data_IF_527030150835
#
_entry.id   IF_527030150835
#
_cell.length_a   1.000
_cell.length_b   1.000
_cell.length_c   1.000
_cell.angle_alpha   90.00
_cell.angle_beta   90.00
_cell.angle_gamma   90.00
#
_symmetry.space_group_name_H-M   'P 1'
#
loop_
_entity.id
_entity.type
_entity.pdbx_description
1 polymer ?
#
# COMPACT_ATOMS: atom_id res chain seq x y z
N UNK A 1 15.45 -0.73 25.54
CA UNK A 1 14.17 0.29 25.10
C UNK A 1 12.90 -0.16 25.37
N UNK A 2 12.29 -0.02 26.45
CA UNK A 2 11.25 -0.12 26.65
C UNK A 2 9.87 0.56 26.39
N UNK A 3 9.53 0.73 25.15
CA UNK A 3 8.44 1.67 24.54
C UNK A 3 6.97 1.42 24.40
N UNK A 4 6.70 0.11 24.92
CA UNK A 4 5.07 -0.14 25.52
C UNK A 4 4.88 -0.22 26.89
N UNK A 5 6.06 -0.74 27.40
CA UNK A 5 5.89 -1.27 29.06
C UNK A 5 5.36 -0.01 30.36
N UNK A 6 4.88 1.31 29.43
CA UNK A 6 4.75 2.34 30.17
C UNK A 6 3.29 3.12 29.75
N UNK A 7 2.61 1.94 28.80
CA UNK A 7 0.68 1.92 28.92
C UNK A 7 0.30 1.39 29.67
N UNK A 8 0.03 1.70 31.16
CA UNK A 8 -0.60 1.47 31.73
C UNK A 8 -2.34 1.04 31.37
N UNK A 9 -2.46 2.13 30.67
CA UNK A 9 -3.67 2.11 30.63
C UNK A 9 -4.53 1.17 30.01
N UNK A 10 -3.40 0.41 28.83
CA UNK A 10 -4.08 -0.57 28.02
C UNK A 10 -5.42 -0.49 27.03
N UNK A 11 -5.68 1.22 26.77
CA UNK A 11 -7.00 1.72 26.22
C UNK A 11 -6.47 2.85 25.68
N UNK A 12 -7.47 3.85 24.22
CA UNK A 12 -6.81 4.80 23.35
C UNK A 12 -7.10 5.71 24.22
N UNK A 13 -6.67 6.62 23.86
CA UNK A 13 -6.92 8.36 24.75
C UNK A 13 -7.99 8.82 23.96
N UNK A 14 -8.30 8.82 22.66
CA UNK A 14 -9.59 8.81 21.83
C UNK A 14 -9.93 8.14 21.00
N UNK A 15 -11.56 8.02 20.35
CA UNK A 15 -11.42 7.49 19.01
C UNK A 15 -10.79 7.96 17.53
N UNK A 16 -11.29 6.98 16.64
CA UNK A 16 -10.32 7.28 15.41
C UNK A 16 -11.45 8.17 14.50
N UNK A 17 -12.53 8.32 14.98
CA UNK A 17 -13.77 9.48 14.42
C UNK A 17 -13.24 10.41 13.52
N UNK A 18 -11.87 11.12 13.81
CA UNK A 18 -11.65 12.30 12.69
C UNK A 18 -11.57 11.77 11.45
N UNK A 19 -10.93 10.36 11.35
CA UNK A 19 -10.75 9.96 9.85
C UNK A 19 -11.56 9.24 9.39
N UNK A 20 -12.68 8.88 9.89
CA UNK A 20 -13.64 8.40 9.56
C UNK A 20 -14.23 8.66 8.14
N UNK A 21 -14.34 9.95 7.62
CA UNK A 21 -15.01 10.90 6.13
C UNK A 21 -13.76 9.99 5.45
N UNK A 22 -12.62 10.14 5.47
CA UNK A 22 -11.70 9.91 4.60
C UNK A 22 -11.84 8.58 4.03
N UNK A 23 -11.96 7.43 5.30
CA UNK A 23 -11.67 6.33 5.46
C UNK A 23 -12.97 5.98 4.46
N UNK A 24 -14.42 6.08 4.73
CA UNK A 24 -15.35 5.67 4.51
C UNK A 24 -15.51 5.96 2.62
N UNK A 25 -14.94 7.52 2.09
CA UNK A 25 -15.08 7.77 1.10
C UNK A 25 -14.30 7.03 -0.03
N UNK A 26 -13.06 6.79 0.62
CA UNK A 26 -11.50 5.22 -0.26
C UNK A 26 -12.72 4.24 -0.18
N UNK A 27 -13.64 3.47 0.32
CA UNK A 27 -14.23 2.13 0.72
C UNK A 27 -15.15 2.54 -0.26
N UNK A 28 -16.08 3.48 -0.32
CA UNK A 28 -17.75 3.88 -1.07
C UNK A 28 -16.58 3.63 -2.70
N UNK A 29 -15.63 4.51 -2.96
CA UNK A 29 -15.44 4.85 -4.48
C UNK A 29 -14.80 3.45 -4.90
N UNK A 30 -13.99 2.58 -3.58
CA UNK A 30 -13.11 1.56 -4.35
C UNK A 30 -14.33 0.14 -4.70
N UNK A 31 -15.22 0.30 -4.11
CA UNK A 31 -16.49 -0.38 -4.35
C UNK A 31 -16.89 -0.21 -5.91
N UNK A 32 -17.06 1.40 -6.60
CA UNK A 32 -17.80 1.21 -7.90
C UNK A 32 -16.93 0.70 -9.17
N UNK A 33 -17.84 -0.21 -10.02
CA UNK A 33 -17.30 -0.32 -11.41
C UNK A 33 -16.36 0.44 -12.03
N UNK A 34 -14.91 -0.03 -12.51
CA UNK A 34 -14.09 0.54 -12.92
C UNK A 34 -13.37 1.23 -11.81
N UNK A 35 -13.20 1.10 -10.59
CA UNK A 35 -11.89 1.54 -9.76
C UNK A 35 -10.73 0.82 -9.83
N UNK A 36 -10.74 -0.39 -10.71
CA UNK A 36 -9.32 -0.67 -11.06
C UNK A 36 -9.38 -0.61 -12.87
N UNK A 37 -8.57 0.41 -13.26
CA UNK A 37 -9.25 0.89 -14.67
C UNK A 37 -7.63 0.81 -15.42
N UNK A 38 -6.51 0.85 -15.01
CA UNK A 38 -5.23 1.00 -15.43
C UNK A 38 -4.59 -0.47 -15.81
N UNK A 39 -4.24 -1.21 -16.61
CA UNK A 39 -3.63 -2.05 -16.67
C UNK A 39 -2.14 -2.14 -15.57
N UNK A 40 -1.93 -2.62 -14.71
CA UNK A 40 -0.27 -2.22 -13.75
C UNK A 40 0.58 -2.57 -13.95
N UNK A 41 0.58 -3.64 -15.26
CA UNK A 41 2.37 -3.95 -15.94
C UNK A 41 2.43 -2.41 -16.80
N UNK A 42 1.52 -1.64 -17.09
CA UNK A 42 1.84 -0.34 -17.60
C UNK A 42 2.32 0.55 -16.91
N UNK A 43 1.30 0.87 -15.96
CA UNK A 43 1.02 1.77 -14.69
C UNK A 43 2.22 1.74 -13.60
N UNK A 44 2.27 0.77 -13.37
CA UNK A 44 2.72 0.91 -11.77
C UNK A 44 4.03 -0.29 -11.68
N UNK A 45 4.51 -1.06 -12.84
CA UNK A 45 5.57 -1.92 -12.90
C UNK A 45 6.81 -1.06 -12.94
N UNK A 46 6.76 -0.46 -14.15
CA UNK A 46 8.07 0.90 -14.23
C UNK A 46 8.06 1.54 -13.28
N UNK A 47 7.61 2.11 -12.05
CA UNK A 47 7.80 2.28 -11.00
C UNK A 47 8.40 1.94 -9.96
N UNK A 48 7.97 0.54 -9.83
CA UNK A 48 8.07 -0.16 -8.61
C UNK A 48 9.43 -1.14 -8.95
N UNK A 49 9.97 -1.20 -10.53
CA UNK A 49 11.13 -1.78 -10.95
C UNK A 49 12.08 -0.55 -11.21
N UNK A 50 12.34 0.57 -10.84
CA UNK A 50 12.81 1.62 -10.97
C UNK A 50 13.19 1.96 -9.89
N UNK A 51 12.27 2.23 -8.40
CA UNK A 51 12.30 1.92 -6.87
C UNK A 51 13.20 1.02 -6.20
N UNK A 52 12.53 -0.29 -7.26
CA UNK A 52 13.98 -1.58 -6.06
C UNK A 52 15.00 -1.37 -6.20
N UNK A 53 15.89 -0.16 -7.14
CA UNK A 53 17.29 0.05 -7.08
C UNK A 53 18.05 -1.08 -6.76
N UNK A 54 18.99 -0.62 -5.94
CA UNK A 54 20.34 -1.81 -5.26
C UNK A 54 19.93 -2.71 -3.99
N UNK A 55 18.66 -1.95 -3.37
CA UNK A 55 18.10 -3.00 -2.46
C UNK A 55 17.33 -3.75 -2.05
N UNK A 56 16.26 -4.38 -3.78
CA UNK A 56 15.56 -4.69 -3.58
C UNK A 56 15.46 -5.37 -4.76
N UNK A 57 15.41 -6.72 -4.91
CA UNK A 57 15.01 -7.52 -5.95
C UNK A 57 13.49 -7.95 -6.53
N UNK A 58 13.16 -7.43 -7.63
CA UNK A 58 11.87 -7.96 -8.45
C UNK A 58 11.95 -9.23 -9.41
N UNK A 59 10.91 -10.01 -7.81
CA UNK A 59 11.19 -11.93 -8.34
C UNK A 59 10.25 -11.94 -9.18
N UNK A 60 8.74 -11.50 -9.58
CA UNK A 60 7.78 -11.91 -10.20
C UNK A 60 6.84 -10.87 -10.23
N UNK A 61 5.88 -10.56 -10.55
CA UNK A 61 4.70 -10.03 -10.76
C UNK A 61 3.64 -10.86 -11.63
N UNK A 62 2.38 -10.87 -11.20
CA UNK A 62 1.09 -11.07 -12.18
C UNK A 62 -0.21 -10.43 -11.18
N UNK A 63 -1.07 -10.07 -12.11
CA UNK A 63 -2.55 -9.13 -12.14
C UNK A 63 -3.28 -10.24 -11.81
N UNK A 64 -4.01 -10.88 -10.56
CA UNK A 64 -4.77 -12.02 -10.39
C UNK A 64 -6.24 -11.17 -10.52
N UNK A 65 -7.43 -12.38 -10.62
CA UNK A 65 -8.36 -12.51 -11.37
C UNK A 65 -9.67 -11.60 -10.26
N UNK A 66 -8.99 -10.95 -9.17
CA UNK A 66 -9.69 -10.25 -8.54
C UNK A 66 -9.23 -8.99 -8.35
N UNK A 67 -8.42 -8.73 -9.21
CA UNK A 67 -7.94 -7.45 -9.62
C UNK A 67 -6.75 -6.88 -8.84
N UNK A 68 -6.30 -7.74 -7.77
CA UNK A 68 -4.87 -7.54 -6.96
C UNK A 68 -3.63 -7.52 -7.66
N UNK A 69 -3.07 -6.49 -8.26
CA UNK A 69 -1.66 -6.79 -8.81
C UNK A 69 -0.60 -7.05 -7.26
N UNK A 70 -0.23 -8.59 -7.69
CA UNK A 70 0.41 -8.92 -6.54
C UNK A 70 1.79 -9.13 -7.25
N UNK A 71 2.96 -8.45 -6.49
CA UNK A 71 4.20 -8.26 -6.57
C UNK A 71 5.12 -9.12 -5.81
N UNK A 72 6.13 -9.77 -5.92
CA UNK A 72 7.35 -10.57 -5.45
C UNK A 72 8.81 -9.67 -4.79
N UNK A 73 9.37 -9.52 -3.80
CA UNK A 73 10.27 -8.52 -3.95
C UNK A 73 11.57 -9.63 -2.78
N UNK A 74 12.25 -9.50 -3.00
CA UNK A 74 13.58 -9.95 -1.85
C UNK A 74 14.42 -8.64 -1.54
N UNK A 75 14.59 -8.44 -0.39
CA UNK A 75 15.02 -7.19 0.52
C UNK A 75 16.39 -7.58 0.75
N UNK A 76 17.90 -7.30 0.23
CA UNK A 76 19.29 -7.27 0.38
C UNK A 76 19.09 -6.51 2.45
N UNK A 77 20.12 -8.00 2.60
CA UNK A 77 20.52 -7.51 4.11
C UNK A 77 19.91 -7.89 5.31
N UNK A 78 20.05 -8.51 6.39
CA UNK A 78 19.36 -8.27 7.56
C UNK A 78 18.09 -7.37 8.11
N UNK A 79 17.37 -7.49 7.68
CA UNK A 79 16.37 -6.61 8.09
C UNK A 79 14.70 -7.28 8.85
N UNK A 80 14.72 -6.73 10.23
CA UNK A 80 13.60 -7.29 10.72
C UNK A 80 12.58 -6.49 11.16
N UNK A 81 11.77 -7.17 11.61
CA UNK A 81 10.06 -6.32 12.42
C UNK A 81 10.09 -4.81 11.45
N UNK A 82 9.57 -3.79 12.15
CA UNK A 82 9.33 -2.61 12.18
C UNK A 82 9.93 -2.20 10.54
N UNK A 83 11.44 -2.30 11.07
CA UNK A 83 12.43 -1.92 9.90
C UNK A 83 11.87 -2.50 8.38
N UNK A 84 11.35 -3.75 8.17
CA UNK A 84 11.21 -4.04 6.57
C UNK A 84 9.22 -3.46 6.11
N UNK A 85 8.58 -3.75 7.57
CA UNK A 85 7.81 -2.60 7.40
C UNK A 85 7.74 -1.21 6.88
N UNK A 86 8.81 -0.19 6.94
CA UNK A 86 8.69 0.72 6.44
C UNK A 86 9.14 0.87 4.90
N UNK A 87 10.34 -0.23 4.56
CA UNK A 87 11.06 -0.20 3.95
C UNK A 87 10.17 -1.13 2.56
N UNK A 88 9.22 -1.68 3.18
CA UNK A 88 8.40 -1.64 2.26
C UNK A 88 7.05 -0.29 1.96
N UNK A 89 6.94 -0.27 2.83
CA UNK A 89 6.02 1.61 2.69
C UNK A 89 7.08 2.61 1.74
N UNK A 90 8.09 2.48 1.60
CA UNK A 90 8.84 3.15 1.20
C UNK A 90 8.92 2.95 -0.75
N UNK A 91 8.97 1.49 -0.66
CA UNK A 91 9.05 0.87 -2.17
C UNK A 91 7.72 0.85 -2.28
N UNK A 92 6.70 0.89 -1.89
CA UNK A 92 5.29 1.25 -2.36
C UNK A 92 4.38 2.90 -2.67
N UNK A 93 5.51 3.83 -1.87
CA UNK A 93 5.40 5.12 -2.29
C UNK A 93 6.13 5.70 -3.68
N UNK A 94 6.62 4.93 -4.24
CA UNK A 94 7.06 5.11 -5.70
C UNK A 94 5.62 4.80 -6.75
N UNK A 95 4.53 4.21 -5.75
CA UNK A 95 3.41 4.24 -7.13
C UNK A 95 2.35 4.45 -6.15
N UNK A 96 2.54 5.66 -5.15
CA UNK A 96 1.32 6.26 -4.64
C UNK A 96 0.75 7.77 -5.38
N UNK A 97 -0.79 7.56 -5.43
CA UNK A 97 -1.50 8.36 -5.52
C UNK A 97 -1.78 9.16 -4.43
N UNK A 98 -2.86 10.10 -5.00
CA UNK A 98 -3.73 10.94 -3.50
C UNK A 98 -4.17 9.98 -2.02
N UNK A 99 -5.15 9.24 -2.83
CA UNK A 99 -5.11 7.81 -1.95
C UNK A 99 -4.29 6.80 -1.66
N UNK A 100 -3.39 6.77 -0.35
CA UNK A 100 -2.81 5.58 -0.49
C UNK A 100 -2.63 5.21 1.02
N UNK A 101 -3.57 4.00 0.83
CA UNK A 101 -2.99 3.38 1.93
C UNK A 101 -3.01 1.68 2.07
N UNK A 102 -1.39 1.63 3.20
CA UNK A 102 -1.05 0.31 3.20
C UNK A 102 -1.19 -0.09 4.90
N UNK A 103 -1.46 -1.41 4.55
CA UNK A 103 -1.62 -2.54 5.39
C UNK A 103 -0.52 -3.83 5.54
N UNK A 104 -0.09 -4.40 6.73
CA UNK A 104 0.89 -5.19 6.51
C UNK A 104 -0.39 -6.32 6.95
N UNK A 105 -0.80 -7.10 6.70
CA UNK A 105 -1.89 -8.01 6.58
C UNK A 105 -1.27 -9.86 6.87
N UNK A 106 -0.08 -9.96 7.31
CA UNK A 106 0.95 -11.53 7.09
C UNK A 106 2.19 -10.88 7.48
N UNK A 107 2.91 -11.40 8.01
CA UNK A 107 4.79 -11.34 8.15
C UNK A 107 5.53 -11.71 6.12
N UNK A 108 6.24 -10.31 6.12
CA UNK A 108 5.77 -9.97 4.69
C UNK A 108 5.18 -9.60 3.31
N UNK A 109 3.84 -10.16 3.77
CA UNK A 109 2.64 -9.74 2.95
C UNK A 109 2.40 -7.85 3.49
N UNK A 110 2.31 -7.01 2.52
CA UNK A 110 1.43 -5.75 2.85
C UNK A 110 0.68 -5.74 1.58
N UNK A 111 -0.44 -5.20 1.45
CA UNK A 111 -1.87 -4.99 0.49
C UNK A 111 -2.18 -3.48 0.35
N UNK A 112 -2.00 -2.84 -0.46
CA UNK A 112 -1.87 -1.67 -0.49
C UNK A 112 -3.02 -0.82 -1.73
N UNK A 113 -3.94 -0.33 -1.22
CA UNK A 113 -4.83 0.73 -2.11
C UNK A 113 -4.13 1.92 -2.35
N UNK A 114 -3.81 2.25 -3.59
CA UNK A 114 -3.59 3.90 -4.41
C UNK A 114 -4.53 4.32 -5.31
N UNK A 115 -4.78 5.36 -5.24
CA UNK A 115 -6.10 5.31 -6.65
C UNK A 115 -5.89 7.66 -6.39
N UNK A 116 -7.07 7.96 -7.18
CA UNK A 116 -7.36 9.43 -6.83
C UNK A 116 -9.21 9.01 -6.51
N UNK A 117 -9.47 9.69 -5.66
CA UNK A 117 -10.81 9.91 -5.08
C UNK A 117 -11.82 11.27 -5.92
N UNK A 118 -13.16 11.38 -6.24
CA UNK A 118 -13.31 12.25 -6.53
C UNK A 118 -13.27 14.06 -5.78
N UNK A 119 -12.88 14.54 -6.70
CA UNK A 119 -12.49 16.04 -6.37
C UNK A 119 -10.74 15.89 -5.87
N UNK A 120 -10.17 15.16 -5.37
CA UNK A 120 -8.57 14.70 -5.76
C UNK A 120 -7.84 15.60 -6.84
N UNK A 121 -6.95 16.66 -7.07
CA UNK A 121 -6.01 16.87 -8.11
C UNK A 121 -5.71 15.71 -8.81
N UNK A 122 -5.50 16.22 -10.37
CA UNK A 122 -5.66 16.97 -10.76
C UNK A 122 -7.42 17.14 -11.40
N UNK A 123 -8.14 16.21 -10.78
CA UNK A 123 -9.46 16.46 -11.12
C UNK A 123 -9.75 14.97 -12.14
N UNK A 124 -9.19 13.88 -12.82
CA UNK A 124 -9.68 13.22 -13.34
C UNK A 124 -11.04 11.98 -12.75
N UNK A 125 -11.40 11.41 -13.21
CA UNK A 125 -12.48 10.50 -12.27
C UNK A 125 -11.60 9.52 -11.63
N UNK A 126 -12.59 8.88 -10.37
CA UNK A 126 -11.91 8.51 -9.39
C UNK A 126 -11.42 7.05 -10.39
N UNK A 127 -10.38 6.25 -9.98
CA UNK A 127 -9.96 5.20 -10.39
C UNK A 127 -8.86 5.03 -9.15
N UNK A 128 -7.96 3.71 -9.54
CA UNK A 128 -6.52 3.13 -8.71
C UNK A 128 -6.53 1.81 -8.65
N UNK A 129 -5.69 1.29 -8.01
CA UNK A 129 -5.20 -0.14 -7.90
C UNK A 129 -4.88 -0.65 -6.93
N UNK A 130 -4.94 -2.06 -6.74
CA UNK A 130 -4.72 -3.01 -5.32
C UNK A 130 -3.55 -3.74 -6.11
N UNK A 131 -3.24 -3.89 -4.65
CA UNK A 131 -1.53 -4.41 -4.57
C UNK A 131 -0.57 -4.72 -3.80
N UNK A 132 -0.81 -6.34 -3.47
CA UNK A 132 -0.34 -7.24 -2.73
C UNK A 132 1.02 -7.21 -3.25
N UNK A 133 2.02 -6.63 -2.03
CA UNK A 133 3.49 -6.75 -2.19
C UNK A 133 3.99 -7.71 -1.33
N UNK A 134 4.83 -8.68 -1.85
CA UNK A 134 5.62 -10.45 -1.24
C UNK A 134 6.68 -9.97 -0.96
N UNK A 135 7.19 -10.11 0.51
CA UNK A 135 8.89 -10.17 0.58
C UNK A 135 9.32 -11.16 1.09
N UNK A 136 10.08 -11.40 0.29
CA UNK A 136 10.55 -13.21 0.91
C UNK A 136 11.75 -12.93 1.29
#
# INVERSE_FOLDING_TARGET
MRRWDIDERQTGIADGSAMDPQVRKLLETMRRDGWVTEAPEEHLLPHLRRACGSEWLLLGERLLDDGVYEVTVSLSGDREGVRIHRDAIRLLSAIAEPAFFVRQSEPGVFDCVTGVLDGDPPGFKSHGHLVRLIVR
#
